data_IF_324128717169
#
_entry.id   IF_324128717169
#
_cell.length_a   1.000
_cell.length_b   1.000
_cell.length_c   1.000
_cell.angle_alpha   90.00
_cell.angle_beta   90.00
_cell.angle_gamma   90.00
#
_symmetry.space_group_name_H-M   'P 1'
#
loop_
_entity.id
_entity.type
_entity.pdbx_description
1 polymer ?
#
# COMPACT_ATOMS: atom_id res chain seq x y z
N UNK A 1 -36.92 -13.34 -1.26
CA UNK A 1 -36.57 -13.71 -2.49
C UNK A 1 -35.27 -12.72 -2.30
N UNK A 2 -34.40 -12.85 -3.14
CA UNK A 2 -32.59 -12.38 -3.55
C UNK A 2 -32.76 -11.58 -4.91
N UNK A 3 -33.49 -10.26 -4.13
CA UNK A 3 -33.51 -9.23 -5.32
C UNK A 3 -31.95 -8.82 -5.71
N UNK A 4 -31.29 -8.75 -5.04
CA UNK A 4 -29.63 -8.47 -5.21
C UNK A 4 -29.33 -9.17 -6.11
N UNK A 5 -29.19 -10.92 -6.62
CA UNK A 5 -28.90 -11.34 -7.66
C UNK A 5 -30.03 -11.81 -8.68
N UNK A 6 -30.64 -10.81 -9.39
CA UNK A 6 -31.54 -10.53 -10.40
C UNK A 6 -31.39 -11.95 -11.35
N UNK A 7 -29.76 -12.07 -11.38
CA UNK A 7 -29.43 -13.23 -12.53
C UNK A 7 -27.92 -14.54 -11.67
N UNK A 8 -28.39 -15.63 -12.03
CA UNK A 8 -27.16 -16.47 -11.45
C UNK A 8 -25.63 -16.12 -12.66
N UNK A 9 -24.46 -15.66 -12.54
CA UNK A 9 -23.68 -15.49 -13.59
C UNK A 9 -23.30 -17.40 -13.86
N UNK A 10 -22.89 -17.84 -15.21
CA UNK A 10 -22.54 -18.85 -15.82
C UNK A 10 -21.01 -19.12 -15.11
N UNK A 11 -20.55 -20.61 -15.25
CA UNK A 11 -19.20 -20.52 -14.53
C UNK A 11 -17.87 -19.03 -15.74
N UNK A 12 -18.45 -19.34 -17.05
CA UNK A 12 -17.67 -18.70 -18.15
C UNK A 12 -17.89 -16.69 -17.34
N UNK A 13 -18.71 -16.32 -17.65
CA UNK A 13 -18.84 -15.30 -17.15
C UNK A 13 -18.35 -14.68 -15.81
N UNK A 14 -18.21 -15.38 -14.32
CA UNK A 14 -17.90 -15.76 -13.84
C UNK A 14 -16.35 -15.17 -13.79
N UNK A 15 -15.85 -16.16 -14.43
CA UNK A 15 -14.23 -16.64 -14.24
C UNK A 15 -14.02 -15.16 -14.90
N UNK A 16 -14.51 -14.57 -16.89
CA UNK A 16 -14.76 -13.27 -17.16
C UNK A 16 -14.71 -12.09 -16.20
N UNK A 17 -15.47 -12.13 -15.46
CA UNK A 17 -15.56 -11.12 -13.96
C UNK A 17 -14.36 -10.89 -13.47
N UNK A 18 -13.79 -12.24 -12.58
CA UNK A 18 -12.66 -12.37 -11.73
C UNK A 18 -12.00 -11.68 -12.89
N UNK A 19 -11.55 -12.01 -14.08
CA UNK A 19 -10.63 -11.51 -14.10
C UNK A 19 -10.27 -9.96 -14.53
N UNK A 20 -11.39 -9.48 -14.85
CA UNK A 20 -11.29 -7.96 -14.84
C UNK A 20 -11.11 -7.63 -13.69
N UNK A 21 -11.69 -8.11 -12.42
CA UNK A 21 -11.26 -7.82 -11.30
C UNK A 21 -9.93 -7.82 -11.04
N UNK A 22 -9.36 -8.88 -10.79
CA UNK A 22 -8.08 -9.30 -10.85
C UNK A 22 -6.96 -7.94 -11.81
N UNK A 23 -7.41 -7.90 -12.71
CA UNK A 23 -6.89 -7.02 -13.82
C UNK A 23 -6.88 -5.62 -13.40
N UNK A 24 -7.97 -4.52 -13.05
CA UNK A 24 -8.23 -3.90 -12.53
C UNK A 24 -7.53 -3.58 -11.19
N UNK A 25 -7.80 -4.56 -10.25
CA UNK A 25 -7.16 -4.40 -8.80
C UNK A 25 -5.28 -4.60 -9.12
N UNK A 26 -4.71 -5.13 -10.27
CA UNK A 26 -3.37 -4.83 -9.67
C UNK A 26 -3.07 -3.70 -10.86
N UNK A 27 -3.53 -2.66 -11.67
CA UNK A 27 -3.40 -1.52 -12.32
C UNK A 27 -3.68 -0.52 -11.25
N UNK A 28 -4.31 -0.84 -10.14
CA UNK A 28 -4.83 0.16 -9.20
C UNK A 28 -3.63 0.08 -8.08
N UNK A 29 -3.11 -0.79 -7.72
CA UNK A 29 -1.46 -0.97 -7.15
C UNK A 29 -0.71 -0.91 -7.61
N UNK A 30 -0.51 -0.76 -9.23
CA UNK A 30 0.56 -0.28 -9.65
C UNK A 30 0.52 1.37 -9.67
N UNK A 31 -0.59 1.69 -10.04
CA UNK A 31 -0.70 2.93 -9.86
C UNK A 31 -0.39 3.77 -8.28
N UNK A 32 -1.04 2.60 -7.32
CA UNK A 32 -0.45 3.06 -6.19
C UNK A 32 0.99 3.23 -5.46
N UNK A 33 1.62 2.43 -5.98
CA UNK A 33 3.01 1.98 -6.12
C UNK A 33 3.41 3.05 -6.16
N UNK A 34 3.88 3.87 -7.38
CA UNK A 34 4.17 4.92 -8.04
C UNK A 34 3.90 6.28 -7.62
N UNK A 35 2.90 6.38 -7.22
CA UNK A 35 1.76 7.49 -6.43
C UNK A 35 3.04 7.85 -5.31
N UNK A 36 2.92 6.29 -4.25
CA UNK A 36 3.57 6.39 -3.18
C UNK A 36 5.38 6.59 -3.21
N UNK A 37 5.89 6.04 -4.02
CA UNK A 37 7.63 6.60 -4.63
C UNK A 37 7.62 8.01 -4.41
N UNK A 38 6.90 8.75 -5.94
CA UNK A 38 6.68 9.78 -5.72
C UNK A 38 6.50 10.80 -4.85
N UNK A 39 5.46 10.34 -3.70
CA UNK A 39 5.23 11.39 -2.67
C UNK A 39 6.26 10.97 -1.55
N UNK A 40 6.95 9.93 -1.90
CA UNK A 40 8.29 9.65 -0.70
C UNK A 40 9.44 11.20 -1.03
N UNK A 41 9.65 10.69 -2.18
CA UNK A 41 10.84 11.48 -3.25
C UNK A 41 10.33 13.05 -3.10
N UNK A 42 9.03 13.25 -3.05
CA UNK A 42 8.83 14.46 -3.09
C UNK A 42 8.93 14.66 -1.65
N UNK A 43 8.63 14.04 -0.85
CA UNK A 43 8.75 14.72 0.73
C UNK A 43 10.67 14.50 1.15
N UNK A 44 11.19 13.97 1.04
CA UNK A 44 12.91 13.85 0.90
C UNK A 44 13.50 15.21 0.15
N UNK A 45 13.33 15.87 -1.08
CA UNK A 45 13.20 16.37 -1.44
C UNK A 45 12.84 18.25 -0.68
N UNK A 46 11.42 18.08 -0.41
CA UNK A 46 10.95 19.17 0.54
C UNK A 46 11.61 19.35 1.78
N UNK A 47 11.81 18.36 2.47
CA UNK A 47 12.64 18.17 3.95
C UNK A 47 13.61 18.05 4.03
N UNK A 48 14.63 17.25 3.02
CA UNK A 48 15.98 17.60 3.12
C UNK A 48 16.57 17.94 2.24
N UNK A 49 16.16 18.67 0.96
CA UNK A 49 15.91 19.48 -0.10
C UNK A 49 16.83 18.17 -0.65
N UNK A 50 17.03 17.22 -1.03
CA UNK A 50 18.22 16.28 -1.42
C UNK A 50 18.22 16.53 -3.42
N UNK A 51 18.61 16.75 -4.27
CA UNK A 51 18.63 16.94 -5.46
C UNK A 51 18.59 15.01 -6.00
N UNK A 52 18.68 15.19 -7.03
CA UNK A 52 18.48 14.48 -8.58
C UNK A 52 19.37 13.13 -7.37
N UNK A 53 20.68 13.03 -7.72
CA UNK A 53 21.47 11.93 -7.06
C UNK A 53 21.18 11.20 -5.91
N UNK A 54 20.81 11.64 -4.66
CA UNK A 54 20.41 11.77 -3.55
C UNK A 54 19.36 11.22 -3.78
N UNK A 55 18.13 11.39 -4.49
CA UNK A 55 16.54 11.04 -4.66
C UNK A 55 17.22 9.20 -5.48
N UNK A 56 17.50 9.39 -6.24
CA UNK A 56 17.51 8.01 -7.31
C UNK A 56 19.04 6.77 -6.65
N UNK A 57 19.50 7.19 -5.68
CA UNK A 57 20.37 6.42 -4.40
C UNK A 57 18.84 5.95 -3.78
N UNK A 58 18.43 6.72 -3.03
CA UNK A 58 17.35 6.39 -2.10
C UNK A 58 16.15 5.61 -2.93
N UNK A 59 15.83 5.81 -4.09
CA UNK A 59 14.70 5.11 -4.92
C UNK A 59 15.15 3.80 -5.11
N UNK A 60 16.49 3.28 -5.61
CA UNK A 60 17.11 2.21 -5.86
C UNK A 60 17.20 1.34 -4.42
N UNK A 61 17.27 1.84 -3.58
CA UNK A 61 17.04 0.92 -2.03
C UNK A 61 15.80 0.81 -1.34
N UNK A 62 14.80 2.18 -2.06
CA UNK A 62 13.32 1.45 -1.50
C UNK A 62 12.55 0.47 -2.70
N UNK A 63 13.25 0.74 -3.39
CA UNK A 63 12.17 -0.54 -4.68
C UNK A 63 12.07 -2.07 -4.27
N UNK A 64 12.98 -2.22 -3.40
CA UNK A 64 12.87 -3.85 -3.18
C UNK A 64 12.11 -3.74 -1.64
N UNK A 65 11.74 -2.61 -0.88
CA UNK A 65 11.02 -2.80 0.43
C UNK A 65 9.33 -2.39 -0.40
N UNK A 66 9.20 -1.97 -1.52
CA UNK A 66 8.39 -2.10 -1.89
C UNK A 66 7.80 -3.03 -2.71
N UNK A 67 8.56 -4.08 -3.23
CA UNK A 67 8.39 -5.34 -3.50
C UNK A 67 7.79 -6.72 -2.46
N UNK A 68 8.51 -6.39 -0.82
CA UNK A 68 7.84 -7.01 0.22
C UNK A 68 6.60 -6.59 0.10
N UNK A 69 6.83 -5.48 0.48
CA UNK A 69 5.10 -5.03 0.64
C UNK A 69 4.15 -5.27 -0.51
N UNK A 70 3.95 -5.59 -1.41
CA UNK A 70 3.66 -6.04 -2.86
C UNK A 70 3.41 -7.86 -2.49
N UNK A 71 4.52 -8.29 -1.88
CA UNK A 71 4.47 -9.69 -1.69
C UNK A 71 3.35 -9.87 -0.49
N UNK A 72 3.72 -9.39 0.86
CA UNK A 72 3.22 -9.13 2.00
C UNK A 72 1.48 -9.41 1.76
N UNK A 73 0.79 -8.54 0.75
CA UNK A 73 -0.15 -8.18 0.76
C UNK A 73 -0.75 -9.20 -0.32
N UNK A 74 -0.05 -9.95 -0.87
CA UNK A 74 -0.10 -11.19 -1.76
C UNK A 74 -0.53 -12.86 -1.45
N UNK A 75 0.26 -12.95 -0.20
CA UNK A 75 0.37 -14.15 0.49
C UNK A 75 -1.09 -14.02 1.55
N UNK A 76 -1.87 -15.18 0.77
CA UNK A 76 -3.12 -15.67 1.28
C UNK A 76 -2.89 -16.52 2.37
N UNK A 77 -1.75 -17.21 2.52
CA UNK A 77 -1.71 -18.29 3.16
C UNK A 77 -0.27 -17.97 4.65
N UNK A 78 -0.03 -16.69 4.49
CA UNK A 78 0.41 -16.15 5.05
C UNK A 78 0.52 -16.05 6.99
N UNK A 79 0.64 -16.85 8.18
CA UNK A 79 0.68 -16.30 9.06
C UNK A 79 1.00 -15.17 9.97
N UNK A 80 1.75 -14.09 8.98
CA UNK A 80 2.31 -13.01 9.37
C UNK A 80 1.11 -12.22 9.49
N UNK A 81 0.73 -11.41 10.15
CA UNK A 81 -0.20 -10.28 9.75
C UNK A 81 0.09 -9.01 10.32
N UNK A 82 1.66 -8.53 10.25
CA UNK A 82 1.92 -7.28 10.31
C UNK A 82 2.96 -7.09 9.57
N UNK A 83 3.10 -6.25 9.19
CA UNK A 83 4.22 -6.00 8.08
C UNK A 83 5.38 -5.68 8.95
N UNK A 84 6.66 -6.54 8.08
CA UNK A 84 8.12 -6.24 8.91
C UNK A 84 8.69 -5.08 8.97
N UNK A 85 8.58 -3.95 8.11
CA UNK A 85 8.98 -2.72 8.36
C UNK A 85 8.16 -1.66 10.27
N UNK A 86 6.87 -2.41 10.19
CA UNK A 86 6.32 -1.42 10.99
C UNK A 86 6.63 -2.46 12.38
N UNK A 87 6.83 -3.79 12.50
CA UNK A 87 8.14 -4.65 13.61
C UNK A 87 9.06 -3.74 13.72
N UNK A 88 10.06 -3.39 12.61
CA UNK A 88 11.25 -3.21 12.94
C UNK A 88 11.43 -1.85 13.59
N UNK A 89 10.48 -0.75 12.90
CA UNK A 89 10.09 0.63 13.71
C UNK A 89 9.92 0.83 15.06
N UNK A 90 9.54 -0.17 15.57
CA UNK A 90 8.12 -0.25 16.56
C UNK A 90 9.52 -0.69 17.95
N UNK A 91 10.69 -1.71 17.41
CA UNK A 91 11.42 -2.20 18.06
C UNK A 91 12.72 -1.67 17.82
N UNK A 92 13.16 -1.41 17.02
CA UNK A 92 14.37 -1.01 16.96
C UNK A 92 14.50 0.28 16.51
N UNK A 93 13.53 1.65 16.46
CA UNK A 93 13.53 2.99 16.95
C UNK A 93 12.93 3.75 17.60
N UNK A 94 11.75 2.78 18.06
CA UNK A 94 10.61 2.95 19.04
C UNK A 94 9.24 4.28 18.44
N UNK A 95 9.18 3.93 17.02
CA UNK A 95 7.93 4.52 16.30
C UNK A 95 6.85 3.44 16.35
N UNK A 96 5.93 3.66 16.63
CA UNK A 96 4.40 3.15 16.60
C UNK A 96 3.93 3.60 15.65
N UNK A 97 4.03 3.47 14.20
CA UNK A 97 3.32 4.18 13.09
C UNK A 97 1.90 3.71 13.15
N UNK A 98 1.05 3.11 14.00
CA UNK A 98 -0.25 2.71 13.92
C UNK A 98 -0.80 3.82 15.04
N UNK A 99 0.16 4.05 15.97
CA UNK A 99 -0.26 4.75 17.14
C UNK A 99 0.06 6.65 16.68
N UNK A 100 0.47 6.29 15.59
CA UNK A 100 0.82 7.80 15.43
C UNK A 100 -0.16 8.02 14.14
N UNK A 101 -0.65 7.62 13.30
CA UNK A 101 -1.71 7.25 12.45
C UNK A 101 -3.30 7.64 13.65
N UNK A 102 -3.62 7.28 14.25
CA UNK A 102 -4.78 6.82 15.13
C UNK A 102 -5.01 8.19 15.58
N UNK A 103 -3.74 9.13 16.02
CA UNK A 103 -3.36 10.10 16.53
C UNK A 103 -3.57 11.49 15.72
N UNK A 104 -3.09 11.67 14.47
CA UNK A 104 -3.40 12.21 12.99
C UNK A 104 -4.82 11.91 12.54
N UNK A 105 -5.23 11.09 12.32
CA UNK A 105 -7.08 10.83 12.20
C UNK A 105 -8.20 11.93 13.58
N UNK A 106 -7.56 11.33 14.94
CA UNK A 106 -8.35 11.98 15.79
C UNK A 106 -8.64 13.65 15.40
N UNK A 107 -7.26 14.30 15.44
CA UNK A 107 -6.67 15.65 15.24
C UNK A 107 -7.33 16.01 13.74
N UNK A 108 -7.52 15.33 12.96
CA UNK A 108 -8.50 15.57 11.37
C UNK A 108 -9.72 15.92 11.99
N UNK A 109 -10.24 15.12 12.99
CA UNK A 109 -11.84 15.17 12.73
C UNK A 109 -12.03 16.19 14.28
N UNK A 110 -11.14 16.26 14.64
CA UNK A 110 -11.51 17.26 15.79
C UNK A 110 -11.03 18.69 15.30
N UNK A 111 -10.19 18.96 14.19
CA UNK A 111 -9.73 20.18 13.46
C UNK A 111 -9.78 19.99 11.99
N UNK A 112 -11.12 20.29 11.76
CA UNK A 112 -11.47 19.71 10.08
C UNK A 112 -11.07 20.73 9.44
#
# INVERSE_FOLDING_TARGET
>A
MNALLPYRMTNKERRAFEREVNRQTGENVKRLSLNLQALVLWSLRQQLGWGKKRLLRFQKNFLPLIEQLQQFYQAEDSEETEFICLYKLKNEVGIDVSALDEMFQIQTKINP
#
